data_IF_874555468413
#
_entry.id   IF_874555468413
#
_cell.length_a   1.000
_cell.length_b   1.000
_cell.length_c   1.000
_cell.angle_alpha   90.00
_cell.angle_beta   90.00
_cell.angle_gamma   90.00
#
_symmetry.space_group_name_H-M   'P 1'
#
loop_
_entity.id
_entity.type
_entity.pdbx_description
1 polymer ?
#
# COMPACT_ATOMS: atom_id res chain seq x y z
N UNK A 1 5.59 7.78 12.30
CA UNK A 1 5.88 6.91 11.14
C UNK A 1 5.38 5.40 10.98
N UNK A 2 4.43 5.02 9.75
CA UNK A 2 4.71 3.46 9.70
C UNK A 2 4.72 3.17 8.18
N UNK A 3 5.64 2.51 8.35
CA UNK A 3 5.98 1.17 6.67
C UNK A 3 4.76 0.40 6.58
N UNK A 4 4.56 0.55 5.09
CA UNK A 4 3.50 -0.55 4.68
C UNK A 4 4.15 -1.54 3.75
N UNK A 5 3.39 -2.65 3.89
CA UNK A 5 3.92 -4.25 3.60
C UNK A 5 2.99 -4.95 3.21
N UNK A 6 3.06 -5.57 2.68
CA UNK A 6 1.95 -6.92 1.76
C UNK A 6 2.06 -7.80 2.46
N UNK A 7 0.46 -8.18 3.01
CA UNK A 7 0.19 -9.29 3.53
C UNK A 7 1.12 -10.85 3.28
N UNK A 8 1.11 -10.63 2.15
CA UNK A 8 1.89 -12.07 1.52
C UNK A 8 3.33 -12.20 1.53
N UNK A 9 4.01 -10.89 1.98
CA UNK A 9 5.42 -10.68 2.27
C UNK A 9 5.43 -10.18 3.31
N UNK A 10 5.35 -10.18 4.28
CA UNK A 10 5.58 -9.22 5.49
C UNK A 10 6.96 -9.19 5.91
N UNK A 11 8.36 -9.22 5.24
CA UNK A 11 9.48 -8.88 5.52
C UNK A 11 9.78 -8.22 6.82
N UNK A 12 9.26 -6.72 6.86
CA UNK A 12 9.57 -5.69 7.72
C UNK A 12 9.22 -6.29 9.40
N UNK A 13 8.05 -6.91 9.29
CA UNK A 13 7.60 -7.31 10.56
C UNK A 13 7.88 -8.67 10.41
N UNK A 14 9.15 -9.35 10.17
CA UNK A 14 10.40 -10.02 10.49
C UNK A 14 9.61 -11.92 10.00
N UNK A 15 8.47 -11.40 8.77
CA UNK A 15 7.99 -13.00 8.23
C UNK A 15 9.03 -13.40 6.78
N UNK A 16 8.41 -14.21 6.66
CA UNK A 16 8.91 -14.62 5.39
C UNK A 16 8.77 -13.94 3.64
N UNK A 17 9.54 -13.95 3.08
CA UNK A 17 9.80 -13.34 1.80
C UNK A 17 8.39 -14.40 1.11
N UNK A 18 8.02 -13.76 0.15
CA UNK A 18 7.12 -14.28 -0.52
C UNK A 18 6.79 -13.73 -2.32
N UNK A 19 6.61 -13.92 -2.88
CA UNK A 19 6.18 -13.39 -4.64
C UNK A 19 4.84 -12.44 -3.94
N UNK A 20 4.66 -11.83 -4.37
CA UNK A 20 3.09 -10.56 -4.56
C UNK A 20 2.75 -9.92 -5.44
N UNK A 21 2.07 -9.53 -5.64
CA UNK A 21 1.29 -8.30 -7.07
C UNK A 21 1.28 -7.16 -6.78
N UNK A 22 1.52 -6.41 -5.85
CA UNK A 22 1.78 -4.83 -5.62
C UNK A 22 3.34 -5.19 -6.18
N UNK A 23 3.25 -3.98 -6.88
CA UNK A 23 4.22 -3.76 -7.39
C UNK A 23 4.54 -2.59 -7.19
N UNK A 24 6.20 -1.92 -6.62
CA UNK A 24 7.03 -1.14 -6.13
C UNK A 24 6.80 -1.75 -4.71
N UNK A 25 6.43 -2.22 -3.73
CA UNK A 25 6.39 -2.39 -2.19
C UNK A 25 6.87 -4.12 -2.00
N UNK A 26 7.36 -3.98 -0.98
CA UNK A 26 7.96 -5.24 -0.24
C UNK A 26 9.25 -6.16 -1.16
N UNK A 27 10.14 -5.95 -1.19
CA UNK A 27 11.22 -6.22 -2.23
C UNK A 27 11.49 -7.51 -1.53
N UNK A 28 11.52 -8.36 -0.52
CA UNK A 28 11.54 -8.93 0.11
C UNK A 28 12.61 -9.49 1.06
N UNK A 29 12.94 -8.49 1.26
CA UNK A 29 14.52 -7.92 2.44
C UNK A 29 14.08 -6.31 3.18
N UNK A 30 14.94 -6.65 4.33
CA UNK A 30 14.80 -4.93 4.66
C UNK A 30 15.93 -4.34 4.14
N UNK A 31 15.40 -2.82 3.37
CA UNK A 31 16.29 -2.51 2.92
C UNK A 31 17.69 -1.59 3.79
N UNK A 32 18.96 -1.50 3.48
CA UNK A 32 19.42 -1.06 4.81
C UNK A 32 19.25 0.57 4.46
N UNK A 33 18.91 1.23 3.70
CA UNK A 33 18.66 2.72 4.01
C UNK A 33 17.29 2.52 4.53
N UNK A 34 16.65 1.27 5.03
CA UNK A 34 15.63 1.75 5.93
C UNK A 34 15.90 1.86 7.68
N UNK A 35 15.46 3.16 7.86
CA UNK A 35 15.92 2.92 9.72
C UNK A 35 14.73 2.24 10.45
N UNK A 36 14.79 0.96 10.25
CA UNK A 36 13.86 0.40 10.79
C UNK A 36 13.21 1.27 12.55
N UNK A 37 14.40 1.58 13.36
CA UNK A 37 14.47 2.18 14.54
C UNK A 37 13.35 3.85 14.60
N UNK A 38 13.13 4.20 13.40
CA UNK A 38 12.40 5.22 13.31
C UNK A 38 10.72 5.06 12.95
N UNK A 39 10.23 3.71 12.64
CA UNK A 39 8.81 3.29 12.79
C UNK A 39 8.47 2.96 14.04
N UNK A 40 7.14 3.61 14.20
CA UNK A 40 5.86 3.51 15.11
C UNK A 40 5.48 1.92 14.83
N UNK A 41 5.49 1.93 13.63
CA UNK A 41 4.51 0.09 13.49
C UNK A 41 4.56 -0.05 11.53
N UNK A 42 4.39 -1.07 11.53
CA UNK A 42 4.29 -1.93 9.84
C UNK A 42 3.22 -1.82 9.89
N UNK A 43 2.53 -1.93 8.62
CA UNK A 43 1.14 -2.02 8.19
C UNK A 43 1.32 -3.24 7.25
N UNK A 44 0.29 -4.20 7.54
CA UNK A 44 0.23 -4.89 6.29
C UNK A 44 -1.24 -4.64 5.38
N UNK A 45 -1.01 -4.52 4.16
CA UNK A 45 -1.73 -4.79 3.47
C UNK A 45 -2.17 -5.85 2.53
N UNK A 46 -3.21 -6.28 2.09
CA UNK A 46 -3.29 -7.15 1.18
C UNK A 46 -3.72 -6.83 -0.30
N UNK A 47 -3.12 -7.43 -1.32
CA UNK A 47 -3.10 -7.19 -2.88
C UNK A 47 -4.30 -6.22 -3.44
N UNK A 48 -5.66 -7.48 -3.11
CA UNK A 48 -6.48 -7.14 -3.62
C UNK A 48 -7.44 -6.23 -3.35
N UNK A 49 -7.09 -5.68 -1.77
CA UNK A 49 -7.16 -4.33 -0.69
C UNK A 49 -6.60 -3.24 -1.62
N UNK A 50 -5.47 -3.44 -1.46
CA UNK A 50 -4.87 -2.33 -2.31
C UNK A 50 -5.42 -1.98 -3.88
N UNK A 51 -6.17 -2.83 -4.86
CA UNK A 51 -6.41 -3.05 -5.78
C UNK A 51 -7.96 -2.24 -6.15
N UNK A 52 -8.55 -2.58 -4.57
CA UNK A 52 -9.80 -1.90 -5.09
C UNK A 52 -9.80 -0.75 -4.05
N UNK A 53 -8.87 -0.43 -3.07
CA UNK A 53 -8.73 1.16 -3.06
C UNK A 53 -7.79 2.15 -4.02
N UNK A 54 -7.16 1.71 -4.63
CA UNK A 54 -6.55 2.15 -6.08
C UNK A 54 -8.02 2.74 -7.08
N UNK A 55 -8.77 1.43 -7.50
CA UNK A 55 -10.05 1.75 -8.56
C UNK A 55 -11.09 2.91 -7.68
N UNK A 56 -11.21 2.58 -6.02
CA UNK A 56 -11.92 3.43 -5.44
C UNK A 56 -11.60 5.13 -5.95
N UNK A 57 -10.32 5.03 -5.80
CA UNK A 57 -9.54 6.51 -5.82
C UNK A 57 -9.82 7.06 -6.95
N UNK A 58 -10.36 6.45 -8.42
CA UNK A 58 -10.23 6.56 -9.30
C UNK A 58 -12.02 7.30 -9.50
N UNK A 59 -12.60 6.12 -9.05
CA UNK A 59 -14.01 6.30 -8.97
C UNK A 59 -14.51 7.51 -8.34
N UNK A 60 -13.98 7.71 -6.77
CA UNK A 60 -15.01 8.14 -6.02
C UNK A 60 -14.10 10.07 -5.95
N UNK A 61 -12.75 10.29 -6.57
CA UNK A 61 -11.97 11.15 -6.21
C UNK A 61 -11.06 11.40 -7.79
N UNK A 62 -11.49 10.55 -8.65
CA UNK A 62 -10.89 11.41 -10.23
C UNK A 62 -9.70 10.99 -10.29
N UNK A 63 -8.97 10.16 -9.20
CA UNK A 63 -7.43 10.13 -9.02
C UNK A 63 -6.83 8.72 -9.93
N UNK A 64 -6.61 8.75 -11.18
CA UNK A 64 -5.80 7.52 -11.06
C UNK A 64 -4.57 7.40 -10.60
N UNK A 65 -4.08 5.61 -9.51
CA UNK A 65 -2.98 6.06 -9.20
C UNK A 65 -2.52 4.82 -9.14
N UNK A 66 -1.23 4.25 -8.93
CA UNK A 66 -0.68 2.89 -8.82
C UNK A 66 -0.97 2.05 -8.22
N UNK A 67 -0.93 0.65 -8.01
CA UNK A 67 -1.47 -0.33 -7.18
C UNK A 67 -0.80 0.22 -5.82
N UNK A 68 0.15 0.48 -5.41
CA UNK A 68 1.07 0.74 -4.58
C UNK A 68 0.29 2.12 -3.68
N UNK A 69 -0.02 2.88 -4.36
CA UNK A 69 -0.70 4.03 -3.66
C UNK A 69 -1.95 3.79 -3.24
N UNK A 70 -2.42 2.70 -3.73
CA UNK A 70 -4.09 2.05 -3.74
C UNK A 70 -3.12 1.34 -1.99
N UNK A 71 -2.32 0.66 -1.72
CA UNK A 71 -1.70 -0.10 -0.68
C UNK A 71 -1.66 0.72 0.23
N UNK A 72 -1.32 2.10 0.23
CA UNK A 72 -0.97 3.45 0.81
C UNK A 72 -2.41 3.80 1.51
N UNK A 73 -3.48 3.82 0.86
CA UNK A 73 -4.58 4.72 1.20
C UNK A 73 -5.39 3.49 2.00
N UNK A 74 -4.88 2.32 1.40
CA UNK A 74 -6.01 1.28 2.56
C UNK A 74 -5.05 1.28 4.20
N UNK A 75 -3.68 1.13 4.02
CA UNK A 75 -2.90 1.17 5.24
C UNK A 75 -3.76 2.40 6.10
N UNK A 76 -4.04 3.53 5.63
CA UNK A 76 -4.52 4.81 5.99
C UNK A 76 -5.81 4.26 6.77
N UNK A 77 -6.50 3.55 6.12
CA UNK A 77 -8.19 3.30 6.44
C UNK A 77 -7.87 2.31 7.33
N UNK A 78 -7.02 1.50 7.18
CA UNK A 78 -7.02 -0.08 8.14
C UNK A 78 -6.49 1.29 9.70
N UNK A 79 -5.79 1.77 9.64
CA UNK A 79 -5.20 2.44 10.58
C UNK A 79 -5.93 3.80 11.58
N UNK A 80 -6.79 4.38 10.61
CA UNK A 80 -7.98 5.60 11.30
C UNK A 80 -8.66 5.12 12.58
N UNK A 81 -8.83 3.64 12.75
CA UNK A 81 -9.54 3.90 13.99
C UNK A 81 -8.85 3.55 15.25
N UNK A 82 -7.38 4.05 14.86
CA UNK A 82 -6.58 3.77 15.87
C UNK A 82 -5.63 5.16 16.52
N UNK A 83 -6.20 5.95 15.49
CA UNK A 83 -6.10 7.45 15.70
C UNK A 83 -6.94 8.41 16.72
N UNK A 84 -6.31 9.65 16.99
CA UNK A 84 -7.25 10.76 17.29
C UNK A 84 -8.12 11.58 16.24
N UNK A 85 -9.08 11.90 16.88
CA UNK A 85 -9.98 12.54 16.48
C UNK A 85 -9.22 13.81 15.89
N UNK A 86 -9.23 14.52 14.70
CA UNK A 86 -8.45 15.40 13.99
C UNK A 86 -7.31 15.18 13.49
N UNK A 87 -7.01 14.42 13.59
CA UNK A 87 -5.11 13.48 13.44
C UNK A 87 -5.14 14.02 12.15
N UNK A 88 -3.66 14.49 11.67
CA UNK A 88 -3.03 14.21 10.37
C UNK A 88 -2.48 13.41 9.88
N UNK A 89 -2.82 12.52 8.61
CA UNK A 89 -2.49 11.22 7.84
C UNK A 89 -1.50 12.08 6.63
N UNK A 90 -0.45 11.68 6.49
CA UNK A 90 -0.32 12.37 5.11
C UNK A 90 0.51 10.17 4.88
N UNK A 91 -0.02 10.56 3.18
CA UNK A 91 0.55 8.86 2.24
C UNK A 91 0.65 10.18 1.03
N UNK A 92 1.57 8.82 0.84
CA UNK A 92 2.18 9.47 -0.87
C UNK A 92 1.58 8.99 -1.91
N UNK A 93 0.57 9.23 -3.42
CA UNK A 93 0.22 9.36 -4.46
C UNK A 93 2.08 9.19 -5.36
N UNK A 94 2.69 8.00 -5.48
CA UNK A 94 3.79 8.07 -6.11
C UNK A 94 4.07 8.10 -7.37
N UNK A 95 2.71 7.95 -8.32
CA UNK A 95 3.10 7.35 -9.94
C UNK A 95 1.62 7.65 -10.19
N UNK A 96 0.82 7.22 -11.28
CA UNK A 96 -0.13 7.44 -12.07
C UNK A 96 -0.22 5.68 -12.26
N UNK A 97 -1.99 5.97 -12.20
CA UNK A 97 -2.45 4.55 -12.93
C UNK A 97 -2.40 3.92 -13.86
N UNK A 98 -1.75 5.12 -15.18
CA UNK A 98 -1.65 4.34 -16.69
C UNK A 98 -0.40 3.58 -16.74
N UNK A 99 0.31 3.51 -15.64
CA UNK A 99 1.57 2.37 -16.33
C UNK A 99 1.30 0.93 -15.84
N UNK A 100 0.17 0.59 -15.53
CA UNK A 100 -0.37 -0.72 -14.86
C UNK A 100 -1.61 -1.06 -15.45
N UNK A 101 -2.17 -0.32 -16.52
CA UNK A 101 -2.84 -0.71 -17.08
C UNK A 101 -3.21 -2.16 -17.67
N UNK A 102 -2.07 -2.95 -17.83
CA UNK A 102 -1.49 -4.12 -18.20
C UNK A 102 -1.84 -5.19 -16.84
N UNK A 103 -1.59 -4.87 -15.87
CA UNK A 103 -1.91 -5.76 -14.57
C UNK A 103 -2.93 -6.42 -13.83
N UNK A 104 -3.17 -7.61 -14.06
CA UNK A 104 -4.51 -8.28 -14.40
C UNK A 104 -4.93 -8.17 -12.65
N UNK A 105 -6.32 -7.71 -12.51
CA UNK A 105 -7.16 -7.27 -11.15
C UNK A 105 -6.97 -5.57 -11.13
N UNK A 106 -6.24 -4.63 -12.13
CA UNK A 106 -5.92 -3.77 -11.75
C UNK A 106 -7.49 -2.81 -11.86
N UNK A 107 -7.85 -2.72 -13.44
CA UNK A 107 -9.00 -2.54 -13.46
C UNK A 107 -10.34 -3.28 -13.36
N UNK A 108 -11.53 -3.11 -12.92
CA UNK A 108 -12.54 -3.69 -13.20
C UNK A 108 -12.70 -4.52 -14.43
N UNK A 109 -13.44 -5.68 -14.46
CA UNK A 109 -13.86 -6.72 -15.69
C UNK A 109 -15.36 -5.78 -15.83
N UNK A 110 -15.58 -6.19 -17.51
CA UNK A 110 -16.43 -5.54 -17.26
C UNK A 110 -17.67 -6.14 -17.80
#
# INVERSE_FOLDING_TARGET
MFAVEPTASPVISGGQPSPHPIQGIGAGFVPKNLHTALLDGVVQVDAEAAREMARRSAREEGLLVGISSGATLQAIAQKLPDLPAGARVLGFNYDTGERYLSVEGFLPAE
#
